data_IF_698158375617
#
_entry.id   IF_698158375617
#
_cell.length_a   1.000
_cell.length_b   1.000
_cell.length_c   1.000
_cell.angle_alpha   90.00
_cell.angle_beta   90.00
_cell.angle_gamma   90.00
#
_symmetry.space_group_name_H-M   'P 1'
#
loop_
_entity.id
_entity.type
_entity.pdbx_description
1 polymer ?
#
# COMPACT_ATOMS: atom_id res chain seq x y z
N UNK A 1 -8.56 35.94 9.82
CA UNK A 1 -7.52 34.65 9.57
C UNK A 1 -7.94 33.44 10.39
N UNK A 2 -8.42 32.65 9.53
CA UNK A 2 -8.52 31.82 10.28
C UNK A 2 -7.82 30.59 10.00
N UNK A 3 -6.93 30.40 11.31
CA UNK A 3 -6.22 29.22 11.43
C UNK A 3 -7.16 28.17 11.46
N UNK A 4 -6.78 27.16 9.92
CA UNK A 4 -7.49 26.21 10.17
C UNK A 4 -6.65 25.16 10.66
N UNK A 5 -6.36 24.93 11.73
CA UNK A 5 -6.03 23.64 12.79
C UNK A 5 -6.08 22.32 12.05
N UNK A 6 -5.36 21.97 11.17
CA UNK A 6 -5.27 20.83 10.62
C UNK A 6 -4.52 19.37 11.82
N UNK A 7 -5.59 18.98 12.66
CA UNK A 7 -5.11 18.13 13.39
C UNK A 7 -5.18 16.72 11.94
N UNK A 8 -4.24 15.95 12.39
CA UNK A 8 -4.14 14.95 11.53
C UNK A 8 -5.07 13.80 11.50
N UNK A 9 -6.36 13.89 11.01
CA UNK A 9 -7.33 12.90 10.92
C UNK A 9 -6.91 11.37 11.79
N UNK A 10 -6.18 11.21 12.97
CA UNK A 10 -6.19 9.40 13.30
C UNK A 10 -7.79 9.25 12.75
N UNK A 11 -7.94 8.77 11.71
CA UNK A 11 -9.29 8.19 11.30
C UNK A 11 -8.59 6.36 11.81
N UNK A 12 -9.26 6.11 12.53
CA UNK A 12 -9.58 4.66 12.88
C UNK A 12 -9.42 3.95 11.92
N UNK A 13 -8.48 3.60 11.06
CA UNK A 13 -8.33 2.86 10.54
C UNK A 13 -8.47 1.23 11.00
N UNK A 14 -8.93 0.37 10.20
CA UNK A 14 -9.86 -0.89 10.96
C UNK A 14 -8.08 -1.64 9.96
N UNK A 15 -7.75 -2.49 10.85
CA UNK A 15 -6.63 -3.28 10.43
C UNK A 15 -6.87 -4.11 9.23
N UNK A 16 -5.99 -4.52 8.57
CA UNK A 16 -6.43 -5.50 7.50
C UNK A 16 -6.40 -6.77 8.14
N UNK A 17 -7.64 -7.02 8.26
CA UNK A 17 -7.89 -8.60 8.66
C UNK A 17 -7.88 -9.84 7.22
N UNK A 18 -6.97 -10.24 7.46
CA UNK A 18 -5.82 -11.22 6.94
C UNK A 18 -5.67 -12.21 7.42
N UNK A 19 -5.78 -13.37 7.31
CA UNK A 19 -5.10 -14.97 7.69
C UNK A 19 -3.82 -14.96 7.63
N UNK A 20 -3.03 -15.69 8.33
CA UNK A 20 -1.18 -15.47 7.59
C UNK A 20 -1.45 -15.82 6.26
N UNK A 21 -1.36 -16.85 5.58
CA UNK A 21 -1.20 -17.04 4.61
C UNK A 21 -1.35 -16.06 3.59
N UNK A 22 -2.35 -15.04 3.49
CA UNK A 22 -3.12 -14.10 2.67
C UNK A 22 -1.60 -12.57 2.97
N UNK A 23 -1.74 -12.69 4.14
CA UNK A 23 -0.32 -11.27 4.31
C UNK A 23 0.91 -12.14 3.73
N UNK A 24 1.26 -13.62 3.66
CA UNK A 24 2.58 -14.25 3.03
C UNK A 24 1.85 -13.50 1.46
N UNK A 25 0.70 -14.08 1.11
CA UNK A 25 0.90 -13.74 -0.55
C UNK A 25 0.75 -12.34 -1.01
N UNK A 26 0.50 -11.67 -0.02
CA UNK A 26 0.24 -9.88 -0.11
C UNK A 26 1.80 -9.56 -0.06
N UNK A 27 2.58 -9.93 0.48
CA UNK A 27 4.33 -10.03 0.81
C UNK A 27 4.92 -10.31 -0.34
N UNK A 28 4.34 -11.32 -1.03
CA UNK A 28 5.08 -12.44 -2.16
C UNK A 28 4.86 -10.66 -3.56
N UNK A 29 3.63 -10.59 -3.58
CA UNK A 29 2.98 -9.79 -4.91
C UNK A 29 3.68 -8.50 -4.44
N UNK A 30 3.78 -7.78 -3.43
CA UNK A 30 4.58 -6.28 -3.45
C UNK A 30 5.79 -6.29 -3.38
N UNK A 31 6.62 -7.83 -3.33
CA UNK A 31 7.74 -7.90 -3.63
C UNK A 31 7.88 -8.02 -5.06
N UNK A 32 7.34 -8.90 -5.56
CA UNK A 32 7.26 -8.64 -7.15
C UNK A 32 6.75 -7.66 -8.09
N UNK A 33 6.35 -6.29 -7.41
CA UNK A 33 6.05 -5.66 -8.03
C UNK A 33 7.14 -4.73 -7.89
N UNK A 34 7.80 -4.40 -6.59
CA UNK A 34 8.94 -3.85 -6.65
C UNK A 34 10.22 -3.79 -7.09
N UNK A 35 10.32 -5.02 -7.30
CA UNK A 35 11.72 -5.96 -8.18
C UNK A 35 10.97 -5.66 -10.04
N UNK A 36 9.48 -5.60 -10.19
CA UNK A 36 9.34 -5.04 -11.77
C UNK A 36 9.63 -3.66 -11.78
N UNK A 37 9.60 -2.88 -10.98
CA UNK A 37 9.68 -1.70 -10.73
C UNK A 37 8.37 -0.95 -10.56
N UNK A 38 7.25 -1.47 -10.66
CA UNK A 38 5.72 -1.25 -10.53
C UNK A 38 5.32 -0.37 -8.86
N UNK A 39 6.49 -0.87 -7.85
CA UNK A 39 6.68 0.02 -6.51
C UNK A 39 8.14 0.35 -6.71
N UNK A 40 8.58 1.32 -5.98
CA UNK A 40 9.87 1.68 -5.82
C UNK A 40 9.98 2.52 -4.26
N UNK A 41 9.48 1.86 -3.39
CA UNK A 41 9.30 2.58 -2.50
C UNK A 41 9.46 0.85 -1.57
N UNK A 42 10.07 -0.04 -0.96
CA UNK A 42 10.13 -0.96 0.02
C UNK A 42 9.55 -1.34 1.30
N UNK A 43 9.29 0.22 1.78
CA UNK A 43 8.34 0.27 2.69
C UNK A 43 6.92 -0.54 3.08
N UNK A 44 6.21 -0.37 1.78
CA UNK A 44 4.90 -1.27 1.27
C UNK A 44 5.29 -2.88 1.66
N UNK A 45 6.53 -3.37 1.42
CA UNK A 45 7.11 -4.93 1.82
C UNK A 45 6.98 -5.10 3.09
N UNK A 46 7.58 -4.27 3.73
CA UNK A 46 7.98 -4.44 4.80
C UNK A 46 6.82 -3.87 5.65
N UNK A 47 5.97 -2.98 5.48
CA UNK A 47 4.78 -2.90 6.13
C UNK A 47 3.87 -4.10 6.40
N UNK A 48 3.24 -5.05 4.96
CA UNK A 48 3.12 -6.45 4.35
C UNK A 48 3.56 -7.26 5.55
N UNK A 49 5.49 -7.41 6.00
CA UNK A 49 5.56 -8.57 6.68
C UNK A 49 5.27 -7.95 8.19
N UNK A 50 5.38 -6.52 8.33
CA UNK A 50 4.98 -6.75 9.44
C UNK A 50 3.34 -6.70 10.26
N UNK A 51 2.68 -6.64 9.21
CA UNK A 51 1.23 -6.87 9.00
C UNK A 51 0.51 -5.36 9.57
N UNK A 52 1.54 -4.24 9.54
CA UNK A 52 0.99 -2.91 9.91
C UNK A 52 0.26 -2.24 8.60
N UNK A 53 0.37 -2.89 7.39
CA UNK A 53 0.13 -2.43 6.29
C UNK A 53 -1.77 -2.01 6.42
N UNK A 54 -2.08 -0.48 6.08
CA UNK A 54 -3.31 -0.45 6.91
C UNK A 54 -3.93 -0.86 5.18
N UNK A 55 -5.50 -0.92 5.26
CA UNK A 55 -6.25 -0.62 4.19
C UNK A 55 -6.86 0.44 3.21
N UNK A 56 -6.18 1.74 3.68
CA UNK A 56 -6.27 2.77 3.10
C UNK A 56 -4.60 2.78 2.16
N UNK A 57 -3.57 2.08 2.39
CA UNK A 57 -2.34 2.27 2.21
C UNK A 57 -2.40 1.12 1.14
N UNK A 58 -2.91 0.17 1.09
CA UNK A 58 -3.24 -0.97 0.24
C UNK A 58 -4.49 -0.32 -0.93
N UNK A 59 -5.18 0.33 -0.82
CA UNK A 59 -5.94 0.94 -2.04
C UNK A 59 -5.65 1.95 -2.40
N UNK A 60 -4.55 2.54 -2.33
CA UNK A 60 -3.57 3.29 -2.64
C UNK A 60 -2.45 2.64 -3.43
N UNK A 61 -1.71 1.83 -3.31
CA UNK A 61 -1.08 0.96 -3.87
C UNK A 61 -1.47 0.41 -5.29
N UNK A 62 -2.95 -0.70 -4.72
CA UNK A 62 -3.72 -0.93 -5.99
C UNK A 62 -4.02 0.33 -6.87
N UNK A 63 -4.07 1.23 -6.53
CA UNK A 63 -4.56 2.65 -7.34
C UNK A 63 -3.59 2.92 -8.52
N UNK A 64 -1.86 2.67 -8.04
CA UNK A 64 -1.03 2.77 -8.82
C UNK A 64 -0.57 2.10 -9.01
N UNK A 65 -0.79 0.70 -9.17
CA UNK A 65 -0.45 -0.28 -10.25
C UNK A 65 -1.50 -0.57 -11.49
N UNK A 66 -2.70 -0.20 -10.59
CA UNK A 66 -3.89 0.29 -11.89
C UNK A 66 -3.54 0.66 -12.90
N UNK A 67 -2.92 2.52 -12.29
CA UNK A 67 -3.03 3.54 -12.94
C UNK A 67 -1.65 3.09 -14.25
N UNK A 68 -0.68 2.22 -13.60
CA UNK A 68 0.78 2.76 -14.37
C UNK A 68 0.59 1.44 -15.67
N UNK A 69 -0.81 0.22 -15.43
CA UNK A 69 -0.97 -0.91 -16.43
C UNK A 69 -1.78 -0.05 -17.48
N UNK A 70 -2.58 0.92 -17.30
CA UNK A 70 -3.17 1.59 -17.93
C UNK A 70 -2.75 2.75 -18.67
N UNK A 71 -1.66 3.45 -18.33
CA UNK A 71 -1.13 4.04 -18.96
C UNK A 71 0.20 3.12 -20.08
N UNK A 72 0.12 2.31 -20.36
CA UNK A 72 0.89 1.41 -21.33
C UNK A 72 2.49 1.49 -20.38
N UNK A 73 3.12 2.20 -19.19
CA UNK A 73 4.59 2.02 -18.69
C UNK A 73 4.71 0.64 -18.79
N UNK A 74 4.38 0.07 -19.58
CA UNK A 74 5.85 -1.25 -19.71
C UNK A 74 7.07 -0.63 -19.90
N UNK A 75 7.30 -1.13 -18.77
CA UNK A 75 8.86 -1.19 -18.44
C UNK A 75 9.63 -1.20 -19.97
#
# INVERSE_FOLDING_TARGET
MSSVDTKPAEGNEEDLKLNEWQFDMLTQALIDLTCNGYLTDKTWEEKAKSRTLTPSELSFITTMVLQRNLTGETK
#
